data_IF_475169614603
#
_entry.id   IF_475169614603
#
_cell.length_a   1.000
_cell.length_b   1.000
_cell.length_c   1.000
_cell.angle_alpha   90.00
_cell.angle_beta   90.00
_cell.angle_gamma   90.00
#
_symmetry.space_group_name_H-M   'P 1'
#
loop_
_entity.id
_entity.type
_entity.pdbx_description
1 polymer ?
#
# COMPACT_ATOMS: atom_id res chain seq x y z
N UNK A 1 20.27 5.46 -9.14
CA UNK A 1 20.34 4.94 -8.08
C UNK A 1 21.79 5.13 -7.06
N UNK A 2 22.08 5.48 -5.86
CA UNK A 2 22.69 5.04 -5.17
C UNK A 2 22.92 4.51 -3.93
N UNK A 3 23.70 3.96 -4.07
CA UNK A 3 24.00 3.24 -2.16
C UNK A 3 24.87 3.64 -1.54
N UNK A 4 24.13 4.19 -0.48
CA UNK A 4 24.96 4.83 0.48
C UNK A 4 24.50 4.28 1.72
N UNK A 5 25.23 4.39 3.03
CA UNK A 5 25.05 3.48 4.04
C UNK A 5 24.28 4.53 4.69
N UNK A 6 22.94 4.13 5.25
CA UNK A 6 21.89 4.90 5.91
C UNK A 6 21.93 4.33 7.36
N UNK A 7 22.40 3.19 8.17
CA UNK A 7 22.54 2.43 9.51
C UNK A 7 20.77 2.02 9.18
N UNK A 8 20.14 1.10 10.59
CA UNK A 8 19.34 0.57 10.86
C UNK A 8 17.96 1.05 10.82
N UNK A 9 17.48 2.23 10.47
CA UNK A 9 16.40 2.86 10.33
C UNK A 9 16.12 3.83 9.22
N UNK A 10 16.59 3.19 8.16
CA UNK A 10 15.52 3.19 6.95
C UNK A 10 16.11 2.50 5.36
N UNK A 11 15.15 1.89 5.11
CA UNK A 11 15.34 1.10 4.08
C UNK A 11 15.79 1.90 2.67
N UNK A 12 15.33 2.52 2.44
CA UNK A 12 15.54 3.60 1.28
C UNK A 12 15.03 5.01 1.14
N UNK A 13 15.02 5.85 -0.05
CA UNK A 13 14.47 7.07 -0.04
C UNK A 13 14.11 7.60 -1.69
N UNK A 14 13.45 7.55 -2.00
CA UNK A 14 13.07 8.16 -3.08
C UNK A 14 13.02 9.44 -3.09
N UNK A 15 13.48 10.74 -3.88
CA UNK A 15 14.35 11.68 -4.20
C UNK A 15 13.70 12.22 -5.95
N UNK A 16 12.64 13.53 -5.57
CA UNK A 16 12.64 13.93 -6.47
C UNK A 16 13.13 15.65 -6.79
N UNK A 17 13.94 15.88 -7.40
CA UNK A 17 14.50 17.00 -7.94
C UNK A 17 13.78 18.77 -8.19
N UNK A 18 12.37 18.23 -8.18
CA UNK A 18 11.78 19.48 -8.49
C UNK A 18 11.93 19.90 -10.02
N UNK A 19 12.87 18.93 -10.45
CA UNK A 19 12.91 19.37 -12.58
C UNK A 19 12.41 17.94 -13.10
N UNK A 20 12.14 17.39 -12.75
CA UNK A 20 11.60 16.23 -13.33
C UNK A 20 12.23 14.88 -13.17
N UNK A 21 12.74 14.86 -12.61
CA UNK A 21 14.02 13.68 -12.05
C UNK A 21 13.90 13.27 -10.78
N UNK A 22 13.54 12.08 -10.42
CA UNK A 22 14.18 10.85 -9.15
C UNK A 22 15.24 10.77 -9.37
N UNK A 23 15.35 9.92 -8.07
CA UNK A 23 16.49 8.81 -8.27
C UNK A 23 16.42 8.39 -6.93
N UNK A 24 16.95 7.47 -6.65
CA UNK A 24 17.00 6.28 -5.05
C UNK A 24 17.90 5.96 -4.95
N UNK A 25 17.81 6.46 -4.14
CA UNK A 25 18.97 6.09 -2.20
C UNK A 25 18.62 4.61 -1.57
N UNK A 26 19.06 3.72 -1.50
CA UNK A 26 19.49 2.31 -1.18
C UNK A 26 20.13 2.38 0.26
N UNK A 27 20.46 1.60 1.09
CA UNK A 27 21.50 1.51 2.09
C UNK A 27 22.60 0.29 1.03
N UNK A 28 23.58 0.38 1.77
CA UNK A 28 24.33 -0.44 0.83
C UNK A 28 24.37 -1.94 1.94
N UNK A 29 24.53 -2.63 2.81
CA UNK A 29 24.40 -3.63 2.98
C UNK A 29 23.00 -4.10 4.14
N UNK A 30 22.10 -3.05 4.76
CA UNK A 30 21.04 -3.73 5.33
C UNK A 30 20.94 -4.69 6.60
N UNK A 31 22.67 -4.37 6.86
CA UNK A 31 22.90 -4.91 8.50
C UNK A 31 22.05 -4.44 9.45
N UNK A 32 21.33 -5.24 10.09
CA UNK A 32 21.05 -4.61 11.56
C UNK A 32 19.32 -4.36 11.29
N UNK A 33 18.86 -4.57 10.44
CA UNK A 33 17.41 -4.47 10.12
C UNK A 33 16.64 -5.86 10.52
N UNK A 34 16.43 -6.02 11.44
CA UNK A 34 15.02 -6.69 12.06
C UNK A 34 14.11 -6.95 11.38
N UNK A 35 13.75 -8.61 10.86
CA UNK A 35 12.25 -8.60 10.09
C UNK A 35 11.78 -9.96 10.86
N UNK A 36 10.24 -9.73 11.17
CA UNK A 36 9.59 -10.70 11.76
C UNK A 36 9.67 -12.06 10.81
N UNK A 37 9.75 -11.56 9.48
CA UNK A 37 10.21 -12.82 8.55
C UNK A 37 10.98 -13.75 8.13
N UNK A 38 12.51 -12.77 9.09
CA UNK A 38 13.24 -13.84 8.80
C UNK A 38 14.39 -13.20 7.43
N UNK A 39 14.05 -11.91 6.62
CA UNK A 39 14.51 -11.63 5.38
C UNK A 39 15.89 -11.63 5.33
N UNK A 40 16.59 -11.99 4.10
CA UNK A 40 17.80 -12.10 3.88
C UNK A 40 18.35 -10.21 3.66
N UNK A 41 19.62 -9.39 4.25
CA UNK A 41 19.78 -8.24 3.52
C UNK A 41 19.60 -8.13 2.19
N UNK A 42 20.13 -9.35 1.13
CA UNK A 42 19.31 -9.28 -0.31
C UNK A 42 18.07 -9.01 -0.37
N UNK A 43 17.21 -9.64 0.34
CA UNK A 43 15.80 -9.61 0.61
C UNK A 43 15.11 -8.39 0.70
N UNK A 44 15.09 -7.73 1.61
CA UNK A 44 14.74 -6.45 1.90
C UNK A 44 15.84 -5.28 1.11
N UNK A 45 16.49 -5.64 0.69
CA UNK A 45 17.67 -4.84 -0.58
C UNK A 45 16.38 -4.46 -1.91
N UNK A 46 15.79 -5.67 -1.99
CA UNK A 46 14.65 -5.99 -3.48
C UNK A 46 13.87 -5.29 -3.10
N UNK A 47 13.29 -5.42 -2.02
CA UNK A 47 11.68 -4.90 -1.34
C UNK A 47 12.06 -3.11 -1.12
N UNK A 48 12.88 -3.04 -0.88
CA UNK A 48 13.64 -1.71 -0.67
C UNK A 48 13.70 -0.65 -2.47
N UNK A 49 14.05 -1.63 -3.18
CA UNK A 49 14.01 -0.98 -4.50
C UNK A 49 13.38 -1.00 -5.31
N UNK A 50 12.06 -1.56 -4.55
CA UNK A 50 10.91 -1.73 -5.65
C UNK A 50 10.32 -0.82 -5.46
N UNK A 51 9.95 -0.67 -3.58
CA UNK A 51 9.25 0.54 -3.33
C UNK A 51 9.63 1.98 -3.93
N UNK A 52 10.96 2.22 -3.41
CA UNK A 52 11.77 3.59 -4.03
C UNK A 52 11.16 3.60 -5.33
N UNK A 53 11.78 2.73 -6.02
CA UNK A 53 11.76 2.66 -7.97
C UNK A 53 10.56 3.04 -8.36
N UNK A 54 8.65 2.75 -7.37
CA UNK A 54 7.93 2.96 -7.72
C UNK A 54 7.53 3.99 -7.50
N UNK A 55 8.01 4.96 -5.93
CA UNK A 55 7.84 6.23 -6.22
C UNK A 55 8.61 6.90 -7.35
N UNK A 56 9.65 6.69 -7.37
CA UNK A 56 10.18 7.51 -9.14
C UNK A 56 9.53 7.16 -10.21
N UNK A 57 8.15 5.87 -9.84
CA UNK A 57 7.11 6.17 -11.05
C UNK A 57 5.88 6.92 -11.39
N UNK A 58 5.83 7.13 -9.75
CA UNK A 58 4.44 7.89 -9.43
C UNK A 58 4.96 9.23 -9.45
N UNK A 59 6.21 9.76 -9.32
CA UNK A 59 6.47 10.92 -9.93
C UNK A 59 6.78 11.46 -11.15
N UNK A 60 6.50 10.16 -11.90
CA UNK A 60 6.08 10.30 -13.47
C UNK A 60 4.87 10.72 -13.89
N UNK A 61 4.13 10.45 -13.20
CA UNK A 61 2.41 10.75 -13.33
C UNK A 61 1.98 12.03 -12.89
N UNK A 62 2.83 12.65 -11.66
CA UNK A 62 2.90 13.90 -11.28
C UNK A 62 3.88 14.60 -11.36
N UNK A 63 4.18 15.36 -12.27
CA UNK A 63 5.21 16.50 -12.67
C UNK A 63 5.68 17.29 -11.87
N UNK A 64 4.81 17.33 -10.37
CA UNK A 64 4.92 19.21 -9.80
C UNK A 64 4.32 19.03 -8.40
N UNK A 65 4.61 17.25 -7.91
CA UNK A 65 4.28 17.11 -6.15
C UNK A 65 5.33 16.41 -6.13
N UNK A 66 6.24 17.21 -5.05
CA UNK A 66 7.20 16.58 -4.00
C UNK A 66 6.35 15.74 -3.35
N UNK A 67 7.31 14.52 -3.01
CA UNK A 67 7.01 13.48 -2.24
C UNK A 67 5.88 13.73 -1.05
N UNK A 68 4.90 12.77 -1.18
CA UNK A 68 3.81 12.97 -0.69
C UNK A 68 3.74 13.26 0.65
N UNK A 69 3.72 14.76 1.08
CA UNK A 69 3.15 15.58 1.93
C UNK A 69 2.21 15.87 2.00
N UNK A 70 1.30 15.94 1.11
CA UNK A 70 0.19 15.95 1.34
C UNK A 70 -1.07 14.93 1.76
N UNK A 71 -2.34 15.59 1.54
CA UNK A 71 -3.15 14.82 1.75
C UNK A 71 -3.36 12.98 1.39
N UNK A 72 -2.62 13.10 0.31
CA UNK A 72 -2.82 11.72 -0.61
C UNK A 72 -1.57 11.10 -0.39
N UNK A 73 -0.41 11.69 0.71
CA UNK A 73 0.59 10.15 0.83
C UNK A 73 0.24 8.94 1.04
N UNK A 74 -0.80 8.57 2.03
CA UNK A 74 -1.56 7.54 1.64
C UNK A 74 -1.45 6.42 0.60
N UNK A 75 -2.05 7.56 -0.51
CA UNK A 75 -2.23 6.49 -1.75
C UNK A 75 -0.67 5.97 -2.28
N UNK A 76 0.11 6.99 -2.11
CA UNK A 76 2.00 6.95 -2.57
C UNK A 76 1.96 5.51 -2.22
N UNK A 77 1.97 5.62 -0.52
CA UNK A 77 2.49 4.14 0.13
C UNK A 77 1.86 3.17 0.48
N UNK A 78 0.48 3.12 -0.06
CA UNK A 78 -0.31 2.00 -0.42
C UNK A 78 -0.29 1.28 -1.37
N UNK A 79 0.38 2.11 -2.15
CA UNK A 79 0.49 1.29 -3.74
C UNK A 79 1.81 1.11 -4.23
N UNK A 80 2.87 1.62 -2.91
CA UNK A 80 4.59 1.22 -3.13
C UNK A 80 4.16 0.11 -2.28
N UNK A 81 3.61 0.13 -1.02
CA UNK A 81 3.98 -1.57 -0.53
C UNK A 81 2.97 -2.56 -1.00
N UNK A 82 2.29 -2.44 -1.79
CA UNK A 82 1.35 -3.27 -2.68
C UNK A 82 2.43 -3.99 -3.90
N UNK A 83 3.26 -3.24 -4.47
CA UNK A 83 3.84 -3.61 -5.80
C UNK A 83 5.31 -4.18 -4.77
N UNK A 84 5.78 -3.88 -3.36
CA UNK A 84 6.83 -4.62 -3.32
C UNK A 84 5.90 -6.22 -3.60
N UNK A 85 5.28 -6.50 -2.70
CA UNK A 85 4.73 -8.12 -2.95
C UNK A 85 4.35 -8.29 -4.33
N UNK A 86 3.69 -7.90 -4.97
CA UNK A 86 4.06 -8.16 -6.79
C UNK A 86 5.23 -8.35 -6.93
N UNK A 87 6.01 -7.57 -6.97
CA UNK A 87 7.67 -7.90 -7.45
C UNK A 87 8.36 -8.95 -7.25
N UNK A 88 8.13 -8.95 -5.60
CA UNK A 88 8.79 -9.57 -4.84
C UNK A 88 7.71 -10.54 -3.38
N UNK A 89 7.27 -11.54 -4.04
CA UNK A 89 6.19 -12.41 -3.65
C UNK A 89 6.59 -13.23 -2.14
N UNK A 90 7.93 -13.20 -1.88
CA UNK A 90 8.40 -13.93 -0.97
C UNK A 90 9.07 -12.48 -0.09
N UNK A 91 8.88 -11.96 0.22
CA UNK A 91 9.28 -10.80 0.74
C UNK A 91 8.47 -10.54 2.15
N UNK A 92 7.28 -10.75 2.20
CA UNK A 92 5.89 -10.33 3.15
C UNK A 92 6.33 -9.32 4.06
N UNK A 93 7.36 -8.09 4.13
CA UNK A 93 7.54 -7.37 4.71
C UNK A 93 6.02 -6.28 5.15
N UNK A 94 5.28 -6.16 4.19
CA UNK A 94 4.06 -5.21 4.44
C UNK A 94 2.98 -5.51 5.38
N UNK A 95 3.31 -7.46 5.82
CA UNK A 95 2.80 -8.00 6.85
C UNK A 95 3.41 -7.69 7.71
N UNK A 96 4.29 -6.98 8.12
CA UNK A 96 4.94 -6.75 9.38
C UNK A 96 3.66 -5.97 10.37
N UNK A 97 4.04 -6.19 11.77
CA UNK A 97 3.01 -5.78 12.37
C UNK A 97 2.51 -4.32 12.84
N UNK A 98 4.15 -3.86 12.42
CA UNK A 98 4.49 -2.21 12.70
C UNK A 98 3.40 -1.76 11.15
N UNK A 99 3.35 -2.21 10.21
CA UNK A 99 2.44 -1.64 8.96
C UNK A 99 0.98 -2.35 9.25
N UNK A 100 0.63 -3.39 9.01
CA UNK A 100 -0.69 -3.85 9.21
C UNK A 100 -1.23 -4.24 10.26
N UNK A 101 -0.56 -3.72 10.98
CA UNK A 101 -1.17 -3.83 13.02
C UNK A 101 -2.26 -2.53 13.02
N UNK A 102 -2.22 -1.20 12.54
CA UNK A 102 -2.89 -0.18 12.87
C UNK A 102 -4.23 -0.28 11.91
N UNK A 103 -3.93 -1.19 10.75
CA UNK A 103 -5.41 -1.29 10.30
C UNK A 103 -5.88 -2.58 10.77
N UNK A 104 -5.57 -3.46 11.11
CA UNK A 104 -6.28 -4.73 11.96
C UNK A 104 -6.94 -4.50 13.10
N UNK A 105 -6.12 -3.70 13.67
CA UNK A 105 -6.17 -3.05 14.83
C UNK A 105 -7.95 -1.68 14.82
N UNK A 106 -7.88 -0.77 13.92
CA UNK A 106 -8.61 0.09 13.47
C UNK A 106 -9.17 -0.07 12.29
N UNK A 107 -9.56 -0.84 11.66
CA UNK A 107 -10.44 -0.97 10.67
C UNK A 107 -11.30 -0.01 10.34
N UNK A 108 -12.04 0.51 11.24
CA UNK A 108 -12.95 2.14 10.76
C UNK A 108 -12.43 2.94 10.76
N UNK A 109 -10.59 3.77 10.57
CA UNK A 109 -10.21 4.83 10.58
C UNK A 109 -10.62 4.83 9.09
N UNK A 110 -10.73 6.34 9.30
CA UNK A 110 -10.69 7.36 7.67
C UNK A 110 -10.00 6.39 6.37
N UNK A 111 -10.34 6.22 5.49
CA UNK A 111 -9.49 5.59 3.96
C UNK A 111 -8.45 6.77 3.80
N UNK A 112 -9.04 7.89 3.61
CA UNK A 112 -7.94 9.09 3.12
C UNK A 112 -7.42 9.87 4.24
N UNK A 113 -7.73 9.68 5.13
CA UNK A 113 -7.29 10.97 6.69
C UNK A 113 -6.22 9.60 7.74
N UNK A 114 -4.76 8.66 7.11
CA UNK A 114 -5.00 8.04 8.14
C UNK A 114 -3.95 8.51 8.62
N UNK A 115 -3.16 9.79 7.99
CA UNK A 115 -1.87 10.28 8.29
C UNK A 115 -1.28 10.79 9.36
N UNK A 116 -2.64 11.46 10.65
CA UNK A 116 -2.17 11.87 11.54
C UNK A 116 -2.93 11.40 12.78
N UNK A 117 -3.69 9.92 12.69
CA UNK A 117 -4.09 8.91 13.92
C UNK A 117 -3.27 8.10 13.73
N UNK A 118 -1.85 8.88 14.33
CA UNK A 118 -1.00 7.63 14.71
C UNK A 118 -1.70 7.38 16.24
N UNK A 119 -2.30 6.48 16.66
CA UNK A 119 -2.85 5.96 18.17
C UNK A 119 -1.80 5.72 18.94
N UNK A 120 -0.01 5.60 18.57
CA UNK A 120 0.99 5.18 19.09
C UNK A 120 2.08 6.17 19.02
N UNK A 121 2.10 6.83 20.55
CA UNK A 121 2.78 7.95 20.85
C UNK A 121 4.43 7.97 19.98
N UNK A 122 4.91 6.75 19.59
CA UNK A 122 6.22 6.24 18.89
C UNK A 122 6.81 6.02 17.69
N UNK A 123 5.57 5.65 17.33
CA UNK A 123 5.44 5.80 15.81
C UNK A 123 4.58 6.11 15.03
N UNK A 124 4.76 6.90 14.07
CA UNK A 124 3.65 7.67 12.94
C UNK A 124 4.06 7.54 11.42
N UNK A 125 4.80 6.27 11.33
CA UNK A 125 5.06 6.03 10.01
C UNK A 125 4.04 5.04 9.12
N UNK A 126 2.64 4.87 9.60
CA UNK A 126 2.12 4.59 9.22
C UNK A 126 0.80 4.95 8.14
N UNK A 127 1.61 5.94 6.86
CA UNK A 127 1.25 6.88 6.18
C UNK A 127 0.61 6.04 5.34
N UNK A 128 -0.22 5.30 5.22
CA UNK A 128 -1.43 3.94 4.21
C UNK A 128 -0.66 2.68 4.13
N UNK A 129 0.96 2.69 4.63
CA UNK A 129 1.75 0.87 4.52
C UNK A 129 0.35 0.17 4.93
N UNK A 130 -0.58 0.13 5.58
CA UNK A 130 -1.55 -0.63 6.15
C UNK A 130 -2.48 -0.88 4.76
N UNK A 131 -2.48 0.20 4.62
CA UNK A 131 -3.55 -0.31 3.35
C UNK A 131 -2.99 -0.90 1.75
N UNK A 132 -1.54 -1.57 1.76
CA UNK A 132 -1.04 -2.35 0.62
C UNK A 132 -2.23 -3.62 0.60
N UNK A 133 -3.05 -4.32 1.68
CA UNK A 133 -4.03 -5.00 1.69
C UNK A 133 -4.87 -4.70 1.04
N UNK A 134 -5.62 -3.47 0.89
CA UNK A 134 -6.50 -3.12 0.12
C UNK A 134 -6.26 -3.08 -1.22
N UNK A 135 -5.28 -2.56 -1.70
CA UNK A 135 -4.26 -3.36 -2.83
C UNK A 135 -4.09 -4.16 -3.39
N UNK A 136 -4.03 -5.16 -2.71
CA UNK A 136 -4.03 -6.67 -2.47
C UNK A 136 -5.60 -6.98 -3.61
N UNK A 137 -6.21 -6.23 -2.53
CA UNK A 137 -7.99 -6.80 -3.02
C UNK A 137 -8.35 -6.36 -4.14
N UNK A 138 -7.77 -4.75 -4.66
CA UNK A 138 -8.42 -4.03 -5.79
C UNK A 138 -7.91 -5.25 -6.78
N UNK A 139 -6.74 -5.56 -6.95
CA UNK A 139 -5.74 -6.20 -8.05
C UNK A 139 -6.08 -8.25 -8.28
N UNK A 140 -6.59 -8.91 -7.08
CA UNK A 140 -6.70 -10.08 -7.18
C UNK A 140 -7.84 -10.35 -7.19
N UNK A 141 -8.66 -9.75 -6.48
CA UNK A 141 -10.08 -9.89 -6.26
C UNK A 141 -11.04 -9.01 -7.34
N UNK A 142 -10.89 -7.75 -7.14
CA UNK A 142 -12.02 -7.06 -8.02
C UNK A 142 -11.26 -6.91 -9.71
N UNK A 143 -10.48 -7.07 -9.93
CA UNK A 143 -9.64 -6.55 -11.04
C UNK A 143 -9.58 -8.17 -11.86
N UNK A 144 -9.08 -9.11 -10.96
CA UNK A 144 -8.47 -11.01 -11.36
C UNK A 144 -9.54 -11.84 -10.99
N UNK A 145 -10.82 -11.60 -10.43
CA UNK A 145 -11.86 -11.98 -10.26
C UNK A 145 -11.40 -13.61 -9.24
N UNK A 146 -10.44 -13.05 -8.70
CA UNK A 146 -9.77 -14.31 -7.16
C UNK A 146 -8.87 -14.76 -7.74
N UNK A 147 -8.17 -14.28 -8.46
CA UNK A 147 -6.61 -14.91 -9.16
C UNK A 147 -5.87 -14.04 -8.32
N UNK A 148 -4.98 -15.18 -7.58
CA UNK A 148 -3.73 -14.77 -6.84
C UNK A 148 -2.47 -14.27 -7.80
N UNK A 149 -2.24 -14.17 -8.85
CA UNK A 149 -1.22 -14.09 -10.03
C UNK A 149 -1.72 -12.11 -10.35
N UNK A 150 -1.32 -11.19 -9.38
CA UNK A 150 -1.34 -10.15 -9.59
C UNK A 150 -1.12 -9.24 -10.24
N UNK A 151 0.27 -9.89 -10.91
CA UNK A 151 1.10 -9.36 -12.16
C UNK A 151 0.04 -9.09 -13.47
N UNK A 152 -0.72 -9.88 -13.96
CA UNK A 152 -1.38 -9.60 -14.78
C UNK A 152 -2.73 -8.15 -14.33
N UNK A 153 -2.75 -8.04 -13.33
CA UNK A 153 -3.67 -6.81 -12.71
C UNK A 153 -3.18 -5.21 -13.58
N UNK A 154 -4.58 -4.26 -13.97
CA UNK A 154 -4.16 -3.30 -14.45
C UNK A 154 -5.05 -2.41 -13.96
N UNK A 155 -5.76 -2.65 -12.57
CA UNK A 155 -6.55 -1.69 -12.24
C UNK A 155 -5.32 -0.17 -11.40
N UNK A 156 -4.35 -1.04 -10.67
CA UNK A 156 -3.63 0.17 -10.26
C UNK A 156 -2.90 0.98 -11.29
N UNK A 157 -2.45 0.72 -12.38
CA UNK A 157 -2.42 1.52 -13.78
C UNK A 157 -3.26 2.68 -13.83
N UNK A 158 -4.32 2.21 -14.30
CA UNK A 158 -5.63 2.57 -14.79
C UNK A 158 -6.33 3.88 -13.61
N UNK A 159 -6.09 3.59 -12.35
CA UNK A 159 -5.68 4.32 -10.79
C UNK A 159 -5.22 5.87 -10.92
N UNK A 160 -3.96 4.86 -11.07
CA UNK A 160 -2.95 6.42 -11.26
C UNK A 160 -3.02 6.64 -12.69
N UNK A 161 -3.57 6.42 -13.67
CA UNK A 161 -3.86 7.19 -14.91
C UNK A 161 -4.57 8.31 -15.27
N UNK A 162 -5.78 7.86 -14.39
CA UNK A 162 -7.28 8.46 -14.08
C UNK A 162 -6.81 9.74 -12.64
N UNK A 163 -6.11 9.31 -12.04
CA UNK A 163 -5.54 10.69 -10.81
C UNK A 163 -4.63 11.50 -11.90
N UNK A 164 -3.68 10.70 -12.56
CA UNK A 164 -2.55 11.45 -13.37
C UNK A 164 -3.83 13.09 -14.19
N UNK A 165 -4.22 12.21 -14.90
CA UNK A 165 -5.64 13.35 -16.34
C UNK A 165 -5.79 13.85 -14.81
N UNK A 166 -6.68 13.49 -13.85
CA UNK A 166 -7.86 14.93 -12.82
C UNK A 166 -6.44 15.95 -12.70
N UNK A 167 -5.59 15.93 -11.88
CA UNK A 167 -4.39 16.36 -11.45
C UNK A 167 -4.32 17.42 -12.76
N UNK A 168 -3.94 17.01 -14.18
CA UNK A 168 -3.23 17.77 -14.96
C UNK A 168 -4.40 18.68 -15.56
N UNK A 169 -5.41 18.66 -15.27
CA UNK A 169 -6.83 18.95 -15.66
C UNK A 169 -7.75 20.29 -14.83
N UNK A 170 -7.19 20.22 -13.97
CA UNK A 170 -7.41 21.28 -12.61
C UNK A 170 -6.74 21.40 -11.68
N UNK A 171 -6.54 22.71 -11.25
CA UNK A 171 -6.17 23.24 -9.93
C UNK A 171 -6.50 23.00 -9.18
N UNK A 172 -7.95 22.25 -8.57
CA UNK A 172 -8.48 21.10 -7.54
C UNK A 172 -8.98 19.82 -8.83
N UNK A 173 -7.31 19.06 -8.79
CA UNK A 173 -7.77 17.82 -8.82
C UNK A 173 -8.75 16.63 -7.73
N UNK A 174 -9.02 15.89 -8.55
CA UNK A 174 -9.38 14.39 -7.73
C UNK A 174 -8.94 13.84 -6.67
N UNK A 175 -9.39 14.06 -5.64
CA UNK A 175 -8.47 12.67 -4.83
C UNK A 175 -8.54 11.24 -5.06
N UNK A 176 -7.87 10.51 -4.71
CA UNK A 176 -7.56 9.55 -4.72
C UNK A 176 -8.48 8.17 -4.70
N UNK A 177 -8.97 8.66 -3.61
CA UNK A 177 -10.41 7.86 -2.94
C UNK A 177 -11.81 8.18 -4.24
N UNK A 178 -12.02 9.56 -4.75
CA UNK A 178 -12.92 9.87 -6.00
C UNK A 178 -12.77 8.92 -6.98
N UNK A 179 -11.20 8.93 -7.61
CA UNK A 179 -10.88 8.28 -8.63
C UNK A 179 -11.13 6.48 -8.49
N UNK A 180 -10.74 6.54 -7.64
CA UNK A 180 -10.67 4.89 -6.73
C UNK A 180 -12.47 4.17 -7.28
N UNK A 181 -13.12 5.12 -6.91
CA UNK A 181 -14.85 5.08 -6.53
C UNK A 181 -15.14 5.44 -8.12
N UNK A 182 -14.16 6.13 -8.97
CA UNK A 182 -14.56 6.18 -10.55
C UNK A 182 -14.04 5.12 -11.50
N UNK A 183 -13.20 4.22 -10.87
CA UNK A 183 -12.81 3.32 -11.81
C UNK A 183 -13.76 2.03 -11.42
N UNK A 184 -13.68 1.85 -10.51
CA UNK A 184 -14.71 0.78 -9.42
C UNK A 184 -16.05 0.69 -10.22
N UNK A 185 -16.91 2.01 -10.22
CA UNK A 185 -18.33 2.37 -10.99
C UNK A 185 -18.30 1.77 -12.54
N UNK A 186 -17.48 2.94 -13.76
CA UNK A 186 -17.12 2.68 -14.58
C UNK A 186 -16.59 0.76 -15.75
N UNK A 187 -15.99 0.45 -14.72
CA UNK A 187 -15.01 -0.54 -15.35
C UNK A 187 -15.42 -1.91 -14.34
N UNK A 188 -16.00 -1.95 -12.94
CA UNK A 188 -16.20 -3.08 -12.40
C UNK A 188 -17.69 -3.48 -11.86
N UNK A 189 -18.31 -2.48 -12.32
CA UNK A 189 -19.78 -2.45 -11.43
C UNK A 189 -20.16 -2.06 -10.20
N UNK A 190 -19.15 -2.21 -9.81
CA UNK A 190 -19.06 -1.42 -7.86
C UNK A 190 -18.67 -0.03 -7.37
N UNK A 191 -18.67 0.08 -5.97
CA UNK A 191 -18.39 1.44 -6.22
C UNK A 191 -17.66 1.51 -4.76
N UNK A 192 -16.67 2.10 -4.25
CA UNK A 192 -15.76 2.32 -2.96
C UNK A 192 -16.52 1.59 -2.05
N UNK A 193 -17.62 2.02 -1.69
CA UNK A 193 -18.27 1.84 -0.14
C UNK A 193 -18.27 -0.62 -0.54
N UNK A 194 -18.87 -0.61 -1.57
CA UNK A 194 -19.20 -1.52 -2.00
C UNK A 194 -17.73 -2.56 -1.57
N UNK A 195 -16.85 -2.67 -2.76
CA UNK A 195 -15.30 -2.74 -2.15
C UNK A 195 -14.60 -2.62 -1.00
N UNK A 196 -15.17 -1.35 -0.33
CA UNK A 196 -14.29 -1.33 0.89
C UNK A 196 -15.27 -2.46 2.50
N UNK A 197 -16.41 -2.45 2.17
CA UNK A 197 -17.36 -3.31 3.16
C UNK A 197 -17.18 -4.84 2.69
N UNK A 198 -16.82 -5.28 1.70
CA UNK A 198 -16.52 -6.67 1.18
C UNK A 198 -15.12 -6.57 1.58
N UNK A 199 -13.85 -6.16 1.39
CA UNK A 199 -12.69 -6.18 1.86
C UNK A 199 -12.96 -5.87 3.24
N UNK A 200 -13.30 -5.15 4.18
CA UNK A 200 -13.19 -5.87 5.20
C UNK A 200 -13.83 -6.87 5.91
N UNK A 201 -14.88 -7.23 5.10
CA UNK A 201 -15.49 -8.50 5.48
C UNK A 201 -14.49 -9.47 5.70
N UNK A 202 -13.96 -10.29 4.34
CA UNK A 202 -13.17 -10.61 3.99
C UNK A 202 -11.51 -10.60 4.81
N UNK A 203 -11.21 -9.45 5.72
CA UNK A 203 -10.40 -9.56 6.91
C UNK A 203 -10.55 -10.13 7.59
N UNK A 204 -11.82 -10.11 8.00
CA UNK A 204 -12.55 -11.18 9.38
C UNK A 204 -11.84 -12.70 9.37
N UNK A 205 -11.76 -12.92 8.21
CA UNK A 205 -10.99 -14.44 7.93
C UNK A 205 -9.17 -14.15 7.43
N UNK A 206 -8.88 -13.83 7.85
CA UNK A 206 -7.33 -14.36 8.29
C UNK A 206 -6.80 -14.99 9.02
N UNK A 207 -6.03 -15.98 8.22
CA UNK A 207 -5.52 -16.56 9.11
C UNK A 207 -5.98 -17.88 9.63
N UNK A 208 -7.46 -17.93 9.68
CA UNK A 208 -8.91 -19.25 9.90
C UNK A 208 -8.80 -19.89 7.89
N UNK A 209 -8.65 -21.20 8.87
CA UNK A 209 -8.66 -22.20 7.81
C UNK A 209 -9.71 -22.66 6.47
N UNK A 210 -10.37 -21.48 6.42
CA UNK A 210 -11.65 -21.31 5.59
C UNK A 210 -10.98 -20.44 4.60
N UNK A 211 -9.90 -20.80 3.43
CA UNK A 211 -9.94 -19.88 2.31
C UNK A 211 -10.64 -19.32 1.51
N UNK A 212 -11.51 -19.78 1.75
CA UNK A 212 -13.11 -19.20 0.36
C UNK A 212 -13.50 -17.69 0.55
N UNK A 213 -12.69 -17.08 1.35
CA UNK A 213 -12.67 -15.82 1.49
C UNK A 213 -11.15 -14.90 1.01
N UNK A 214 -10.01 -15.79 0.84
CA UNK A 214 -8.87 -15.26 0.86
C UNK A 214 -8.91 -14.39 -0.49
N UNK A 215 -8.06 -13.65 -0.91
CA UNK A 215 -7.87 -12.58 -1.86
C UNK A 215 -6.58 -12.29 -2.16
N UNK A 216 -5.05 -12.67 -1.53
CA UNK A 216 -4.04 -12.50 -1.21
C UNK A 216 -3.41 -13.87 -1.13
N UNK A 217 -2.13 -14.32 -1.69
CA UNK A 217 -1.33 -15.25 -1.52
C UNK A 217 -0.90 -15.73 0.21
N UNK A 218 -0.64 -14.61 0.66
CA UNK A 218 -0.27 -14.49 2.45
C UNK A 218 -1.32 -14.00 3.10
N UNK A 219 -2.88 -14.18 3.30
CA UNK A 219 -3.65 -13.75 3.87
C UNK A 219 -3.92 -15.19 4.93
N UNK A 220 -3.07 -15.99 5.18
CA UNK A 220 -3.16 -16.89 5.88
C UNK A 220 -2.15 -16.58 7.41
N UNK A 221 -1.15 -16.07 6.64
CA UNK A 221 0.00 -15.45 7.81
C UNK A 221 -0.45 -14.52 8.65
N UNK A 222 -1.35 -13.57 8.50
CA UNK A 222 -1.95 -12.64 9.16
C UNK A 222 -3.10 -12.60 10.30
N UNK A 223 -3.05 -12.18 11.38
CA UNK A 223 -4.05 -12.37 12.40
C UNK A 223 -5.77 -11.84 11.66
N UNK A 224 -6.87 -12.34 11.70
CA UNK A 224 -8.09 -11.82 11.75
C UNK A 224 -8.35 -10.52 12.19
N UNK A 225 -9.18 -9.29 11.74
CA UNK A 225 -9.24 -7.88 12.56
C UNK A 225 -10.04 -8.68 13.73
N UNK A 226 -9.90 -7.93 14.28
CA UNK A 226 -10.20 -7.77 16.09
C UNK A 226 -11.55 -6.75 16.18
N UNK A 227 -12.48 -7.63 16.03
CA UNK A 227 -13.88 -6.77 16.53
C UNK A 227 -14.41 -6.86 17.94
N UNK A 228 -14.37 -5.50 18.43
CA UNK A 228 -14.36 -5.32 19.45
C UNK A 228 -15.81 -5.68 19.94
N UNK A 229 -16.37 -6.85 20.74
CA UNK A 229 -17.58 -7.57 21.07
C UNK A 229 -18.35 -6.84 20.65
N UNK A 230 -19.60 -6.67 20.40
CA UNK A 230 -20.45 -5.50 20.13
C UNK A 230 -21.70 -5.94 21.41
N UNK A 231 -21.14 -4.88 22.48
CA UNK A 231 -21.98 -4.93 23.06
C UNK A 231 -23.74 -4.09 22.64
N UNK A 232 -24.36 -5.21 22.69
CA UNK A 232 -25.57 -4.73 22.11
C UNK A 232 -26.44 -4.36 23.39
N UNK A 233 -26.49 -3.15 23.51
CA UNK A 233 -27.45 -2.30 24.70
C UNK A 233 -29.21 -2.31 23.99
#
# INVERSE_FOLDING_TARGET
IYVISYGPNSYGHCVYDGNGISFVKIDNDYIGYDSNFGQTPLKIMQIALVHEYFHAIQYGYQHNHGSGSGSDAYFYEMTSMWIEDVIVPDGNDYLEDMWVGPFLDIPQGEFDNRWPQCSHPNNCDGEGYELALFGHYLSSYVDLDGSLDEKQSTIMNEIWTEYSNSYHSSTNYDKPLVVIDRILKNEFQSSFIEAWVDFIGRNLYNGILDNSFYYYADQALINPIQTDPLTLV
#
